data_IF_890820614011
#
_entry.id   IF_890820614011
#
_cell.length_a   1.000
_cell.length_b   1.000
_cell.length_c   1.000
_cell.angle_alpha   90.00
_cell.angle_beta   90.00
_cell.angle_gamma   90.00
#
_symmetry.space_group_name_H-M   'P 1'
#
loop_
_entity.id
_entity.type
_entity.pdbx_description
1 polymer ?
#
# COMPACT_ATOMS: atom_id res chain seq x y z
N UNK A 1 10.35 7.82 6.79
CA UNK A 1 10.77 6.71 6.04
C UNK A 1 10.16 5.48 5.76
N UNK A 2 9.89 5.39 4.27
CA UNK A 2 8.92 4.29 4.04
C UNK A 2 9.19 3.31 4.40
N UNK A 3 8.30 2.43 5.39
CA UNK A 3 8.37 0.98 5.83
C UNK A 3 6.60 0.57 5.82
N UNK A 4 6.62 -0.54 4.69
CA UNK A 4 7.48 -1.23 3.90
C UNK A 4 8.01 -1.00 3.24
N UNK A 5 9.55 -1.69 2.59
CA UNK A 5 10.92 -1.03 1.96
C UNK A 5 10.11 -1.00 0.44
N UNK A 6 10.31 0.21 -0.43
CA UNK A 6 9.78 -0.19 -1.94
C UNK A 6 10.06 -1.12 -2.62
N UNK A 7 11.44 -1.89 -2.52
CA UNK A 7 12.20 -3.00 -3.02
C UNK A 7 11.25 -4.21 -3.11
N UNK A 8 10.68 -4.64 -1.74
CA UNK A 8 9.21 -5.71 -2.13
C UNK A 8 8.24 -5.42 -2.87
N UNK A 9 7.73 -4.13 -3.13
CA UNK A 9 6.18 -4.15 -3.93
C UNK A 9 6.87 -3.67 -5.20
N UNK A 10 8.01 -3.55 -5.29
CA UNK A 10 8.72 -3.20 -7.28
C UNK A 10 8.93 -4.51 -7.75
N UNK A 11 8.41 -5.66 -6.86
CA UNK A 11 8.69 -7.67 -7.25
C UNK A 11 6.97 -7.96 -7.90
N UNK A 12 6.37 -6.76 -7.30
CA UNK A 12 4.59 -7.26 -7.37
C UNK A 12 3.87 -6.28 -8.45
N UNK A 13 4.76 -5.51 -9.33
CA UNK A 13 4.33 -4.66 -9.91
C UNK A 13 5.23 -4.60 -11.30
N UNK A 14 4.65 -5.07 -12.52
CA UNK A 14 5.23 -5.01 -13.51
C UNK A 14 6.06 -3.61 -14.31
N UNK A 15 5.27 -2.40 -13.77
CA UNK A 15 5.81 -0.84 -13.40
C UNK A 15 5.64 -0.72 -12.70
N UNK A 16 7.30 0.25 -12.43
CA UNK A 16 7.35 1.54 -10.95
C UNK A 16 6.26 2.42 -11.00
N UNK A 17 5.97 2.91 -12.24
CA UNK A 17 4.87 4.18 -12.55
C UNK A 17 3.64 4.00 -11.95
N UNK A 18 3.04 2.14 -12.59
CA UNK A 18 2.13 1.73 -11.84
C UNK A 18 1.90 1.71 -10.35
N UNK A 19 2.91 1.41 -9.39
CA UNK A 19 2.73 1.03 -7.94
C UNK A 19 3.17 2.36 -7.49
N UNK A 20 3.75 3.52 -8.46
CA UNK A 20 3.46 4.95 -7.87
C UNK A 20 2.34 5.60 -7.93
N UNK A 21 1.15 5.62 -8.99
CA UNK A 21 -0.07 5.36 -9.23
C UNK A 21 -1.53 4.94 -8.27
N UNK A 22 -1.10 4.01 -7.79
CA UNK A 22 -2.00 2.66 -7.20
C UNK A 22 -1.87 3.00 -5.77
N UNK A 23 -0.74 3.26 -5.19
CA UNK A 23 0.17 4.28 -3.99
C UNK A 23 -0.50 5.30 -3.73
N UNK A 24 -0.90 6.14 -4.37
CA UNK A 24 -1.25 7.80 -4.66
C UNK A 24 -2.96 7.71 -4.75
N UNK A 25 -3.27 6.59 -5.52
CA UNK A 25 -4.71 6.72 -5.28
C UNK A 25 -5.33 6.26 -3.89
N UNK A 26 -4.87 4.95 -3.73
CA UNK A 26 -5.00 4.50 -1.94
C UNK A 26 -4.82 5.34 -1.14
N UNK A 27 -3.82 5.94 -0.77
CA UNK A 27 -3.48 7.08 0.07
C UNK A 27 -4.20 8.27 -0.13
N UNK A 28 -5.35 8.35 -0.93
CA UNK A 28 -6.29 9.95 -1.29
C UNK A 28 -7.25 8.86 -0.29
N UNK A 29 -7.46 8.24 -0.56
CA UNK A 29 -8.93 7.29 0.51
C UNK A 29 -8.77 6.95 1.64
N UNK A 30 -7.40 6.63 1.95
CA UNK A 30 -7.22 6.36 3.17
C UNK A 30 -7.09 8.12 3.56
N UNK A 31 -6.93 9.03 3.44
CA UNK A 31 -6.66 10.36 4.00
C UNK A 31 -8.13 11.07 3.76
N UNK A 32 -8.81 10.59 2.63
CA UNK A 32 -10.89 11.15 2.59
C UNK A 32 -11.16 10.31 3.89
N UNK A 33 -10.84 8.99 4.04
CA UNK A 33 -11.34 8.83 5.47
C UNK A 33 -10.90 9.31 6.97
N UNK A 34 -9.53 9.59 6.73
CA UNK A 34 -9.01 9.79 8.23
C UNK A 34 -9.75 11.46 8.29
N UNK A 35 -9.89 12.08 7.45
CA UNK A 35 -10.54 13.72 7.52
C UNK A 35 -11.89 14.10 8.49
N UNK A 36 -12.58 12.78 8.75
CA UNK A 36 -13.19 12.43 9.26
C UNK A 36 -13.75 12.06 10.69
N UNK A 37 -12.42 11.45 11.17
CA UNK A 37 -12.05 10.56 12.44
C UNK A 37 -11.47 11.42 13.59
N UNK A 38 -11.87 12.08 14.81
CA UNK A 38 -11.42 12.54 16.03
C UNK A 38 -10.05 12.34 16.35
N UNK A 39 -9.94 10.72 15.81
CA UNK A 39 -8.76 10.70 16.44
C UNK A 39 -7.84 10.02 15.21
N UNK A 40 -7.49 10.96 14.65
CA UNK A 40 -6.56 10.77 13.67
C UNK A 40 -5.11 9.82 13.75
N UNK A 41 -5.33 8.74 13.53
CA UNK A 41 -3.77 7.91 13.35
C UNK A 41 -2.64 8.74 13.04
N UNK A 42 -1.56 8.35 13.63
CA UNK A 42 -0.08 9.09 14.04
C UNK A 42 0.57 8.73 12.85
N UNK A 43 -0.28 7.57 11.94
CA UNK A 43 0.43 7.11 10.57
C UNK A 43 0.04 7.87 9.52
N UNK A 44 1.36 7.88 8.32
CA UNK A 44 0.63 9.20 7.49
C UNK A 44 -0.28 8.09 6.18
N UNK A 45 -0.99 8.56 5.65
CA UNK A 45 -1.54 7.61 4.28
C UNK A 45 -1.26 6.83 3.55
N UNK A 46 0.38 7.91 3.22
CA UNK A 46 1.09 6.81 2.38
C UNK A 46 1.78 5.56 2.52
N UNK A 47 2.27 5.94 4.45
CA UNK A 47 2.31 4.85 4.98
C UNK A 47 1.58 3.85 4.66
N UNK A 48 0.43 3.54 5.02
CA UNK A 48 -0.52 2.58 5.51
C UNK A 48 -1.07 2.32 4.46
N UNK A 49 -1.46 3.20 2.95
CA UNK A 49 -1.22 2.81 1.64
C UNK A 49 0.10 1.35 1.38
N UNK A 50 0.74 1.83 1.61
CA UNK A 50 2.22 0.95 1.39
C UNK A 50 2.01 -0.71 1.82
N UNK A 51 1.48 -0.20 3.56
CA UNK A 51 1.36 -1.75 3.96
C UNK A 51 0.45 -3.00 3.44
N UNK A 52 -0.77 -1.72 2.99
CA UNK A 52 -2.08 -2.51 2.23
C UNK A 52 -1.57 -3.16 1.30
N UNK A 53 -0.92 -2.41 0.29
CA UNK A 53 -0.74 -2.90 -1.33
C UNK A 53 0.26 -3.87 -0.53
N UNK A 54 1.21 -4.46 -0.12
CA UNK A 54 2.35 -5.55 0.46
C UNK A 54 1.43 -6.38 1.01
N UNK A 55 0.24 -6.62 1.86
CA UNK A 55 -0.45 -7.44 2.21
C UNK A 55 -1.63 -7.88 0.97
N UNK A 56 -1.74 -7.22 0.74
CA UNK A 56 -2.57 -7.61 -0.83
C UNK A 56 -1.90 -8.30 -1.79
N UNK A 57 -0.54 -8.25 -2.30
CA UNK A 57 0.54 -9.03 -2.81
C UNK A 57 0.68 -10.52 -2.14
N UNK A 58 0.87 -10.19 -1.07
CA UNK A 58 1.23 -11.41 0.30
C UNK A 58 0.62 -11.99 -0.05
N UNK A 59 -0.84 -11.62 -0.16
CA UNK A 59 -1.96 -13.13 -0.18
C UNK A 59 -2.10 -13.76 -1.56
N UNK A 60 -1.70 -13.13 -2.79
CA UNK A 60 -1.76 -13.49 -3.67
C UNK A 60 -0.27 -14.73 -3.97
N UNK A 61 0.29 -14.18 -3.69
CA UNK A 61 1.53 -14.98 -3.99
C UNK A 61 1.83 -16.39 -2.80
N UNK A 62 0.97 -16.38 -1.83
CA UNK A 62 0.54 -17.57 -1.47
C UNK A 62 -1.20 -18.20 -2.02
N UNK A 63 -1.48 -17.44 -2.63
CA UNK A 63 -2.05 -18.88 -3.38
C UNK A 63 -1.45 -19.23 -5.32
N UNK A 64 -0.48 -18.39 -5.60
CA UNK A 64 0.40 -18.99 -6.43
C UNK A 64 1.10 -20.05 -6.30
N UNK A 65 1.43 -20.66 -4.92
CA UNK A 65 2.59 -21.45 -4.63
C UNK A 65 1.72 -22.78 -4.19
N UNK A 66 0.39 -22.80 -4.41
CA UNK A 66 -0.82 -23.92 -3.76
C UNK A 66 -1.12 -24.89 -5.28
N UNK A 67 -0.48 -24.15 -6.83
CA UNK A 67 -1.10 -24.62 -7.45
C UNK A 67 0.13 -24.56 -8.88
#
# INVERSE_FOLDING_TARGET
MLNPSIGKLLKMYDSRYQLVIDVARHARKIADQMAGDTDAPTEKPVDLALYDLVKAGAGEEQYRRIY
#
